data_IF_683061128477
#
_entry.id   IF_683061128477
#
_cell.length_a   1.000
_cell.length_b   1.000
_cell.length_c   1.000
_cell.angle_alpha   90.00
_cell.angle_beta   90.00
_cell.angle_gamma   90.00
#
_symmetry.space_group_name_H-M   'P 1'
#
loop_
_entity.id
_entity.type
_entity.pdbx_description
1 polymer ?
#
# COMPACT_ATOMS: atom_id res chain seq x y z
N UNK A 1 -4.51 -10.68 -2.29
CA UNK A 1 -3.56 -11.35 -2.67
C UNK A 1 -3.21 -11.44 -4.05
N UNK A 2 -2.02 -10.91 -4.38
CA UNK A 2 -1.80 -10.65 -5.72
C UNK A 2 -0.55 -11.58 -6.65
N UNK A 3 -0.78 -12.01 -7.53
CA UNK A 3 -0.16 -12.97 -8.45
C UNK A 3 1.27 -11.85 -8.75
N UNK A 4 2.20 -12.78 -8.57
CA UNK A 4 3.84 -12.43 -9.20
C UNK A 4 3.63 -11.51 -10.18
N UNK A 5 4.19 -10.25 -10.67
CA UNK A 5 3.99 -8.96 -11.54
C UNK A 5 2.52 -8.73 -11.88
N UNK A 6 1.50 -8.93 -10.82
CA UNK A 6 0.45 -7.95 -11.18
C UNK A 6 0.77 -6.54 -11.04
N UNK A 7 0.10 -5.46 -12.11
CA UNK A 7 0.23 -4.26 -11.38
C UNK A 7 -0.82 -3.94 -11.34
N UNK A 8 -0.61 -3.39 -9.64
CA UNK A 8 -1.38 -2.79 -8.43
C UNK A 8 -1.92 -1.34 -8.35
N UNK A 9 -3.11 -0.61 -8.90
CA UNK A 9 -3.74 0.56 -8.17
C UNK A 9 -4.63 0.29 -7.01
N UNK A 10 -3.97 0.54 -5.42
CA UNK A 10 -4.58 0.82 -4.31
C UNK A 10 -5.23 2.58 -4.01
N UNK A 11 -6.24 2.90 -4.06
CA UNK A 11 -6.79 3.87 -3.91
C UNK A 11 -7.31 3.78 -2.29
N UNK A 12 -6.65 4.88 -1.26
CA UNK A 12 -7.17 5.00 -0.04
C UNK A 12 -8.24 6.38 -0.06
N UNK A 13 -9.34 5.91 0.52
CA UNK A 13 -10.05 7.05 1.24
C UNK A 13 -10.05 7.68 2.35
N UNK A 14 -9.61 8.41 2.55
CA UNK A 14 -9.51 9.18 4.17
C UNK A 14 -11.24 9.26 4.28
N UNK A 15 -11.88 9.33 5.64
CA UNK A 15 -13.29 9.62 5.94
C UNK A 15 -13.36 10.21 7.09
N UNK A 16 -14.15 10.80 7.29
CA UNK A 16 -14.84 12.10 8.35
C UNK A 16 -15.13 11.36 9.52
N UNK A 17 -15.64 9.73 9.84
CA UNK A 17 -16.37 9.61 10.88
C UNK A 17 -16.13 9.30 12.26
N UNK A 18 -15.03 10.12 12.51
CA UNK A 18 -14.47 10.41 14.16
C UNK A 18 -13.93 12.06 14.09
N UNK A 19 -12.77 12.03 13.11
CA UNK A 19 -12.23 13.18 13.16
C UNK A 19 -11.74 13.34 12.02
N UNK A 20 -11.63 13.96 10.57
CA UNK A 20 -10.69 14.17 9.65
C UNK A 20 -9.50 14.35 10.28
N UNK A 21 -8.45 13.34 9.67
CA UNK A 21 -7.02 13.10 10.15
C UNK A 21 -6.24 12.95 8.81
N UNK A 22 -5.00 13.31 8.94
CA UNK A 22 -3.73 12.65 7.59
C UNK A 22 -2.92 11.74 7.97
N UNK A 23 -3.27 10.71 7.21
CA UNK A 23 -2.79 9.47 7.60
C UNK A 23 -1.58 8.61 7.03
N UNK A 24 0.20 8.89 7.44
CA UNK A 24 1.05 8.74 7.11
C UNK A 24 0.68 6.86 6.34
N UNK A 25 0.66 6.55 5.25
CA UNK A 25 0.04 5.32 5.20
C UNK A 25 1.57 4.46 4.13
N UNK A 26 1.75 3.54 4.86
CA UNK A 26 3.24 3.01 4.95
C UNK A 26 3.25 1.35 4.32
N UNK A 27 3.63 1.17 2.83
CA UNK A 27 3.87 -0.07 2.99
C UNK A 27 5.52 -1.07 2.69
N UNK A 28 5.77 -2.01 3.31
CA UNK A 28 6.61 -2.95 3.55
C UNK A 28 6.71 -2.96 2.23
N UNK A 29 8.32 -3.80 2.01
CA UNK A 29 8.57 -4.99 1.10
C UNK A 29 8.21 -3.96 -0.94
N UNK A 30 7.56 -2.72 -0.57
CA UNK A 30 7.63 -1.79 -1.58
C UNK A 30 7.91 -0.57 -1.52
N UNK A 31 8.20 -0.11 -2.19
CA UNK A 31 8.12 1.61 -2.85
C UNK A 31 6.54 1.92 -3.95
N UNK A 32 6.19 2.85 -4.03
CA UNK A 32 4.98 2.91 -5.04
C UNK A 32 5.39 4.34 -5.42
N UNK A 33 4.78 4.41 -6.62
CA UNK A 33 4.03 5.58 -7.10
C UNK A 33 3.01 6.32 -6.52
N UNK A 34 2.84 7.49 -6.25
CA UNK A 34 1.63 8.43 -5.86
C UNK A 34 1.51 8.98 -7.15
N UNK A 35 0.35 8.53 -7.64
CA UNK A 35 0.25 8.88 -9.33
C UNK A 35 -0.96 9.99 -8.95
N UNK A 36 -1.91 9.88 -8.00
CA UNK A 36 -2.57 10.91 -7.41
C UNK A 36 -3.36 11.05 -6.24
N UNK A 37 -3.54 12.47 -5.86
CA UNK A 37 -3.96 12.91 -4.51
C UNK A 37 -5.13 13.87 -4.77
N UNK A 38 -5.77 13.92 -3.85
CA UNK A 38 -7.17 15.19 -4.11
C UNK A 38 -8.01 15.05 -2.51
N UNK A 39 -9.22 15.72 -2.89
CA UNK A 39 -10.06 16.35 -1.48
C UNK A 39 -11.26 15.32 -2.24
N UNK A 40 -12.16 15.26 -0.90
CA UNK A 40 -13.45 14.85 -1.27
C UNK A 40 -13.41 13.14 -1.35
N UNK A 41 -14.28 12.82 -1.77
CA UNK A 41 -14.76 11.38 -2.16
C UNK A 41 -14.24 11.20 -3.82
N UNK A 42 -12.81 9.78 -3.59
CA UNK A 42 -12.46 9.82 -4.83
C UNK A 42 -13.55 9.57 -5.87
N UNK A 43 -13.90 9.49 -7.30
CA UNK A 43 -14.38 9.06 -8.05
C UNK A 43 -13.50 9.02 -9.57
N UNK A 44 -14.13 7.58 -9.37
CA UNK A 44 -12.80 6.16 -10.55
C UNK A 44 -13.11 6.50 -11.87
N UNK A 45 -14.11 7.65 -12.36
CA UNK A 45 -14.27 8.01 -13.88
C UNK A 45 -13.48 9.19 -13.58
N UNK A 46 -13.32 10.50 -12.83
CA UNK A 46 -12.85 11.60 -13.26
C UNK A 46 -11.54 11.94 -12.76
N UNK A 47 -10.98 11.28 -11.37
CA UNK A 47 -10.02 11.48 -11.10
C UNK A 47 -8.86 10.75 -11.49
N UNK A 48 -8.86 9.38 -12.37
CA UNK A 48 -7.38 8.59 -12.65
C UNK A 48 -7.34 9.52 -14.09
N UNK A 49 -8.66 10.89 -14.62
CA UNK A 49 -7.72 11.44 -15.34
C UNK A 49 -6.86 12.46 -15.48
N UNK A 50 -6.96 13.08 -14.09
CA UNK A 50 -5.65 13.72 -13.44
C UNK A 50 -4.25 13.32 -12.77
N UNK A 51 -4.05 11.94 -12.64
CA UNK A 51 -3.32 11.61 -12.37
C UNK A 51 -1.83 11.57 -13.59
N UNK A 52 -0.86 12.10 -12.74
CA UNK A 52 0.37 12.47 -12.64
C UNK A 52 0.82 10.86 -13.55
N UNK A 53 0.87 10.40 -14.76
CA UNK A 53 1.43 9.12 -14.94
C UNK A 53 3.29 9.23 -16.07
N UNK A 54 3.95 10.51 -15.82
CA UNK A 54 4.93 10.78 -16.31
C UNK A 54 6.13 10.60 -15.42
N UNK A 55 6.09 11.56 -14.02
CA UNK A 55 7.44 11.65 -13.12
C UNK A 55 6.53 11.48 -11.76
N UNK A 56 5.38 10.81 -11.51
CA UNK A 56 4.97 10.67 -9.91
C UNK A 56 6.12 10.07 -8.79
N UNK A 57 6.13 10.82 -8.12
CA UNK A 57 6.90 10.68 -6.83
C UNK A 57 6.67 9.09 -6.56
N UNK A 58 8.23 8.34 -6.27
CA UNK A 58 8.19 6.98 -5.55
C UNK A 58 8.57 7.32 -4.34
N UNK A 59 7.66 6.83 -3.61
CA UNK A 59 7.65 6.50 -1.79
C UNK A 59 7.48 5.05 -1.02
N UNK A 60 8.15 5.30 -0.05
CA UNK A 60 7.13 3.88 0.56
C UNK A 60 6.41 4.37 1.63
N UNK A 61 6.40 5.92 1.76
CA UNK A 61 5.27 6.48 2.92
C UNK A 61 4.77 7.86 2.19
N UNK A 62 3.65 7.73 2.25
CA UNK A 62 2.85 9.33 2.12
C UNK A 62 1.74 9.62 2.75
N UNK A 63 1.13 10.71 3.20
CA UNK A 63 -0.04 11.28 3.90
C UNK A 63 -0.86 11.28 2.99
N UNK A 64 -2.27 9.99 3.11
CA UNK A 64 -3.78 10.14 3.33
C UNK A 64 -4.30 11.57 3.81
N UNK A 65 -4.82 12.77 3.10
CA UNK A 65 -4.81 13.90 3.38
C UNK A 65 -6.26 13.41 3.74
N UNK A 66 -6.77 14.66 4.47
CA UNK A 66 -7.88 14.76 5.66
C UNK A 66 -8.79 15.44 4.90
N UNK A 67 -9.79 14.32 4.62
CA UNK A 67 -11.51 13.85 4.11
C UNK A 67 -10.55 13.91 2.37
N UNK A 68 -9.43 13.10 2.08
CA UNK A 68 -9.34 13.47 0.80
C UNK A 68 -8.69 12.10 0.41
N UNK A 69 -8.58 11.64 -0.72
CA UNK A 69 -8.08 10.12 -1.36
C UNK A 69 -6.37 10.27 -1.80
N UNK A 70 -6.15 8.72 -1.81
CA UNK A 70 -4.65 8.76 -2.22
C UNK A 70 -4.58 7.77 -3.54
N UNK A 71 -4.08 7.94 -4.89
CA UNK A 71 -3.98 6.83 -5.50
C UNK A 71 -1.78 6.19 -5.36
N UNK A 72 -1.96 5.21 -5.60
CA UNK A 72 -0.65 4.67 -5.41
C UNK A 72 -0.76 3.29 -6.80
N UNK A 73 0.04 3.09 -7.35
CA UNK A 73 0.45 2.08 -7.74
C UNK A 73 1.92 1.04 -8.00
N UNK A 74 1.95 0.19 -7.90
CA UNK A 74 3.33 -0.44 -7.48
C UNK A 74 3.18 -2.20 -8.33
N UNK A 75 4.38 -2.40 -8.60
CA UNK A 75 4.37 -3.63 -9.35
C UNK A 75 4.49 -4.63 -8.18
N UNK A 76 3.61 -6.05 -7.93
CA UNK A 76 3.89 -6.91 -7.07
C UNK A 76 4.77 -7.94 -7.26
N UNK A 77 6.03 -7.72 -7.34
CA UNK A 77 7.56 -8.16 -8.05
C UNK A 77 8.21 -9.05 -6.85
N UNK A 78 7.69 -8.64 -5.93
CA UNK A 78 8.33 -9.16 -4.09
C UNK A 78 7.31 -10.31 -3.76
N UNK A 79 7.66 -11.62 -4.08
CA UNK A 79 7.22 -12.49 -3.23
C UNK A 79 7.39 -12.31 -1.97
N UNK A 80 5.94 -12.39 -1.25
CA UNK A 80 6.35 -12.43 0.08
C UNK A 80 4.89 -12.34 1.04
N UNK A 81 5.34 -11.64 2.06
CA UNK A 81 3.88 -11.40 3.25
C UNK A 81 4.41 -9.98 4.04
N UNK A 82 3.74 -8.36 3.35
CA UNK A 82 3.77 -7.32 3.44
C UNK A 82 3.04 -6.40 4.22
N UNK A 83 3.14 -6.01 5.38
CA UNK A 83 2.49 -4.94 6.33
C UNK A 83 2.38 -3.95 5.52
N UNK A 84 1.00 -3.31 5.56
CA UNK A 84 0.43 -2.27 4.68
C UNK A 84 -0.37 -1.47 6.37
N UNK A 85 0.12 -0.14 6.82
CA UNK A 85 -0.36 0.49 7.88
C UNK A 85 -0.22 1.73 8.24
N UNK A 86 -1.23 2.66 8.96
CA UNK A 86 -0.68 4.34 8.84
C UNK A 86 0.40 3.65 10.03
N UNK A 87 1.31 4.61 9.81
CA UNK A 87 2.29 5.18 10.74
C UNK A 87 2.28 5.46 11.33
N UNK A 88 1.32 6.12 12.14
CA UNK A 88 1.23 6.41 13.39
C UNK A 88 0.57 5.00 14.25
N UNK A 89 1.79 4.74 15.32
CA UNK A 89 1.03 3.87 15.99
C UNK A 89 0.01 3.87 16.71
N UNK A 90 -0.35 4.61 17.07
CA UNK A 90 -1.98 4.56 17.96
C UNK A 90 -2.74 3.85 16.97
N UNK A 91 -2.81 4.29 15.06
CA UNK A 91 -3.71 3.83 14.60
C UNK A 91 -3.38 2.65 14.10
N UNK A 92 -2.23 2.30 13.59
CA UNK A 92 -1.60 0.75 13.35
C UNK A 92 -1.99 0.08 14.84
N UNK A 93 -1.91 -0.08 15.74
CA UNK A 93 -2.67 -0.72 17.23
C UNK A 93 -3.82 -0.79 16.87
N UNK A 94 -4.53 0.66 16.81
CA UNK A 94 -6.12 0.30 16.57
C UNK A 94 -6.79 -0.14 15.93
N UNK A 95 -5.90 -1.13 14.72
CA UNK A 95 -6.55 -1.54 13.46
C UNK A 95 -6.37 -1.02 12.41
N UNK A 96 -5.58 0.22 11.71
CA UNK A 96 -5.69 1.10 10.76
C UNK A 96 -4.13 -0.22 9.80
N UNK A 97 -4.52 -1.28 9.79
CA UNK A 97 -3.67 -1.74 9.13
C UNK A 97 -4.02 -3.02 7.98
N UNK A 98 -3.42 -3.79 7.52
CA UNK A 98 -3.68 -4.74 6.31
C UNK A 98 -2.30 -5.62 5.78
N UNK A 99 -2.40 -6.66 5.16
CA UNK A 99 -1.26 -7.40 4.77
C UNK A 99 -1.52 -8.18 3.09
N UNK A 100 -0.44 -7.55 2.27
CA UNK A 100 -0.75 -7.89 0.94
C UNK A 100 0.35 -9.11 0.85
N UNK A 101 -0.44 -10.09 0.37
CA UNK A 101 0.42 -11.52 0.01
C UNK A 101 0.50 -11.66 -1.53
N UNK A 102 1.66 -11.54 -1.53
CA UNK A 102 1.81 -11.94 -3.54
C UNK A 102 2.78 -13.18 -3.27
N UNK A 103 2.06 -13.57 -3.97
CA UNK A 103 2.28 -15.24 -4.65
C UNK A 103 4.03 -15.53 -5.51
N UNK A 104 4.44 -16.71 -5.47
CA UNK A 104 5.59 -16.77 -5.87
C UNK A 104 5.21 -16.63 -7.52
N UNK A 105 6.28 -16.44 -8.45
CA UNK A 105 5.83 -16.51 -9.47
C UNK A 105 6.73 -18.03 -10.23
N UNK A 106 7.11 -18.16 -11.35
CA UNK A 106 7.32 -19.55 -11.97
C UNK A 106 8.80 -20.02 -11.65
N UNK A 107 9.48 -19.33 -11.01
CA UNK A 107 11.12 -19.60 -10.95
C UNK A 107 11.34 -19.75 -9.39
N UNK A 108 12.53 -20.37 -9.07
CA UNK A 108 12.74 -20.21 -7.53
C UNK A 108 13.03 -18.85 -6.99
N UNK A 109 13.62 -18.05 -8.23
CA UNK A 109 14.19 -16.43 -7.76
C UNK A 109 13.42 -15.63 -7.50
N UNK A 110 11.98 -15.90 -8.14
CA UNK A 110 10.29 -15.34 -8.18
C UNK A 110 9.85 -16.15 -7.12
N UNK A 111 10.50 -16.77 -6.02
CA UNK A 111 9.67 -17.25 -5.02
C UNK A 111 10.51 -16.61 -3.88
N UNK A 112 8.88 -16.60 -2.73
CA UNK A 112 9.71 -16.44 -1.22
C UNK A 112 11.00 -17.51 -0.96
N UNK A 113 11.51 -17.04 -0.24
CA UNK A 113 12.98 -17.97 0.41
C UNK A 113 12.26 -18.93 1.75
N UNK A 114 12.37 -20.28 1.52
CA UNK A 114 12.16 -20.87 2.85
C UNK A 114 12.41 -20.26 4.15
N UNK A 115 11.98 -20.56 5.17
CA UNK A 115 11.94 -19.63 6.52
C UNK A 115 13.32 -19.59 7.00
N UNK A 116 14.28 -19.36 8.05
CA UNK A 116 15.22 -19.50 8.61
C UNK A 116 15.23 -20.32 9.46
N UNK A 117 16.09 -21.17 9.81
CA UNK A 117 15.44 -22.15 11.25
C UNK A 117 15.47 -21.83 12.91
N UNK A 118 16.04 -20.64 12.62
CA UNK A 118 16.02 -19.60 13.84
C UNK A 118 15.41 -18.78 13.89
N UNK A 119 13.79 -18.74 13.36
CA UNK A 119 12.81 -17.68 13.78
C UNK A 119 12.38 -18.26 14.52
N UNK A 120 11.69 -17.23 15.63
CA UNK A 120 10.95 -17.33 16.76
C UNK A 120 9.85 -18.06 17.12
N UNK A 121 9.84 -18.86 18.07
CA UNK A 121 8.23 -19.43 18.14
C UNK A 121 7.06 -18.47 18.17
N UNK A 122 6.24 -19.40 17.46
CA UNK A 122 4.84 -18.68 18.14
C UNK A 122 4.80 -18.72 19.76
N UNK A 123 3.90 -17.93 20.09
CA UNK A 123 3.08 -17.89 21.42
C UNK A 123 2.27 -18.96 21.58
#
# INVERSE_FOLDING_TARGET
MFDYNEVVELVWQGTSALTAENHGMHLHGFSFFVVGVGTGNFNNVTDPKSYNLIDPPEVNTIGLPKDGWLAMRFVANNPGVWFMHCHLERHASWGMHTVLIVRDGGTMQTSMVPPPKYMPPCS
#
